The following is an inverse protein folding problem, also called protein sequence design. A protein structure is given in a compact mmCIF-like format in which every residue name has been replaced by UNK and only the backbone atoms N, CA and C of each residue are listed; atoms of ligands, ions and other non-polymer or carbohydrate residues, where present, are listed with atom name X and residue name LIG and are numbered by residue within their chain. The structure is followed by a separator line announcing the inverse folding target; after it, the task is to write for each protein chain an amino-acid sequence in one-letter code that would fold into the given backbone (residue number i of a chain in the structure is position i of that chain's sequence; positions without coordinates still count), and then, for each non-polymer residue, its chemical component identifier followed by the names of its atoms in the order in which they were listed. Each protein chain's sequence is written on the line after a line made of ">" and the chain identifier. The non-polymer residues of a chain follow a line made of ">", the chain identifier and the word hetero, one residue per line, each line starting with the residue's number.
data_IF_972583455277
#
_entry.id   IF_972583455277
#
_cell.length_a   1.000
_cell.length_b   1.000
_cell.length_c   1.000
_cell.angle_alpha   90.00
_cell.angle_beta   90.00
_cell.angle_gamma   90.00
#
_symmetry.space_group_name_H-M   'P 1'
#
loop_
_entity.id
_entity.type
_entity.pdbx_description
1 polymer ?
#
# COMPACT_ATOMS: atom_id res chain seq x y z
N UNK A 1 8.37 9.84 7.26
CA UNK A 1 7.48 9.07 6.45
C UNK A 1 6.75 10.38 4.97
N UNK A 2 5.58 11.16 5.45
CA UNK A 2 5.11 11.58 4.96
C UNK A 2 5.75 13.00 3.43
N UNK A 3 7.33 13.26 4.42
CA UNK A 3 7.39 13.95 2.94
C UNK A 3 8.50 12.98 2.04
N UNK A 4 8.72 11.66 2.18
CA UNK A 4 9.26 10.48 1.68
C UNK A 4 8.62 10.36 0.55
N UNK A 5 7.04 9.76 1.40
CA UNK A 5 6.10 9.46 0.70
C UNK A 5 5.48 10.38 -0.64
N UNK A 6 5.73 11.39 -0.49
CA UNK A 6 5.11 13.05 -1.29
C UNK A 6 5.82 12.90 -1.84
N UNK A 7 7.22 12.74 -1.94
CA UNK A 7 8.58 13.33 -2.88
C UNK A 7 8.34 12.18 -3.86
N UNK A 8 8.56 11.22 -2.99
CA UNK A 8 8.23 9.68 -4.28
C UNK A 8 6.95 9.82 -4.90
N UNK A 9 5.85 10.13 -4.62
CA UNK A 9 4.54 11.06 -5.32
C UNK A 9 4.82 11.47 -6.44
N UNK A 10 5.54 13.05 -6.14
CA UNK A 10 5.67 13.70 -6.96
C UNK A 10 6.69 13.21 -8.04
N UNK A 11 7.50 12.36 -7.62
CA UNK A 11 8.63 12.20 -8.58
C UNK A 11 7.98 11.36 -9.73
N UNK A 12 6.82 10.37 -9.32
CA UNK A 12 6.21 9.32 -9.70
C UNK A 12 5.27 10.28 -10.48
N UNK A 13 4.78 11.40 -10.19
CA UNK A 13 3.77 12.37 -11.63
C UNK A 13 4.75 12.87 -12.38
N UNK A 14 5.87 13.00 -12.03
CA UNK A 14 6.42 13.67 -13.27
C UNK A 14 6.85 13.09 -14.10
N UNK A 15 7.05 11.78 -13.85
CA UNK A 15 7.28 10.77 -14.92
C UNK A 15 5.95 10.42 -15.81
N UNK A 16 4.88 10.85 -15.43
CA UNK A 16 3.75 10.58 -16.44
C UNK A 16 3.00 9.69 -15.53
N UNK A 17 2.66 9.07 -14.28
CA UNK A 17 1.98 8.26 -13.23
C UNK A 17 1.21 9.30 -12.97
N UNK A 18 0.58 10.24 -13.05
CA UNK A 18 -0.79 11.20 -12.16
C UNK A 18 -1.68 10.60 -11.84
N UNK A 19 -2.04 9.37 -12.60
CA UNK A 19 -3.51 8.81 -12.25
C UNK A 19 -3.42 7.06 -11.77
N UNK A 20 -2.31 6.73 -11.36
CA UNK A 20 -1.83 5.48 -11.12
C UNK A 20 -3.28 4.43 -10.04
N UNK A 21 -3.89 5.27 -9.08
CA UNK A 21 -4.60 5.07 -8.16
C UNK A 21 -5.93 5.50 -8.51
N UNK A 22 -6.29 5.29 -9.38
CA UNK A 22 -8.14 5.29 -9.90
C UNK A 22 -8.84 4.43 -10.68
N UNK A 23 -9.07 3.18 -9.10
CA UNK A 23 -9.82 2.06 -9.32
C UNK A 23 -11.22 2.87 -10.12
N UNK A 24 -11.24 3.92 -11.13
CA UNK A 24 -12.51 4.05 -11.53
C UNK A 24 -13.38 3.27 -12.87
N UNK A 25 -14.39 2.88 -12.67
CA UNK A 25 -15.20 2.29 -13.74
C UNK A 25 -15.79 3.08 -14.92
N UNK A 26 -14.91 4.06 -14.54
CA UNK A 26 -15.33 5.27 -15.74
C UNK A 26 -13.94 5.55 -16.68
N UNK A 27 -12.88 5.21 -16.32
CA UNK A 27 -11.60 5.12 -16.85
C UNK A 27 -10.81 3.75 -16.94
N UNK A 28 -10.47 3.41 -17.72
CA UNK A 28 -10.03 2.28 -18.30
C UNK A 28 -8.27 2.58 -18.15
N UNK A 29 -7.60 1.54 -17.50
CA UNK A 29 -6.43 1.86 -17.57
C UNK A 29 -5.59 1.57 -19.06
N UNK A 30 -4.78 2.77 -19.22
CA UNK A 30 -4.22 2.89 -20.55
C UNK A 30 -3.40 1.54 -21.05
N UNK A 31 -3.71 1.05 -21.94
CA UNK A 31 -3.20 -0.09 -22.82
C UNK A 31 -1.71 0.08 -23.01
N UNK A 32 -0.51 0.00 -23.11
CA UNK A 32 0.78 0.27 -23.40
C UNK A 32 0.79 0.99 -25.01
N UNK A 33 0.03 0.80 -25.17
CA UNK A 33 -0.43 1.33 -26.72
C UNK A 33 -1.26 2.85 -26.75
N UNK A 34 -1.87 3.30 -25.38
CA UNK A 34 -2.05 4.62 -25.04
C UNK A 34 -1.53 5.08 -24.65
N UNK A 35 -0.50 4.48 -23.29
CA UNK A 35 0.81 5.66 -22.76
C UNK A 35 1.60 4.25 -22.10
N UNK A 36 2.79 4.48 -22.71
CA UNK A 36 3.78 3.58 -22.76
C UNK A 36 4.23 3.74 -21.20
N UNK A 37 4.88 2.51 -20.88
CA UNK A 37 4.86 2.85 -19.25
C UNK A 37 3.72 2.49 -18.17
N UNK A 38 2.28 2.33 -18.74
CA UNK A 38 1.30 2.41 -17.91
C UNK A 38 1.25 1.18 -16.50
N UNK A 39 1.62 0.39 -17.19
CA UNK A 39 2.39 -0.94 -15.49
C UNK A 39 3.09 -0.80 -15.37
N UNK A 40 4.37 0.11 -15.34
CA UNK A 40 5.33 -0.05 -14.54
C UNK A 40 5.45 0.51 -12.99
N UNK A 41 4.49 2.56 -13.89
CA UNK A 41 3.74 3.38 -12.83
C UNK A 41 2.81 2.43 -11.39
N UNK A 42 2.15 1.63 -12.52
CA UNK A 42 0.92 0.65 -11.29
C UNK A 42 1.57 0.08 -10.05
N UNK A 43 2.78 -0.86 -11.10
CA UNK A 43 3.85 -1.55 -9.92
C UNK A 43 4.88 -0.95 -9.30
N UNK A 44 5.30 0.56 -9.62
CA UNK A 44 6.15 1.23 -8.40
C UNK A 44 5.41 1.91 -7.51
N UNK A 45 3.81 2.33 -8.45
CA UNK A 45 2.89 2.39 -7.22
C UNK A 45 2.44 1.66 -5.88
N UNK A 46 2.17 0.30 -6.18
CA UNK A 46 2.33 -0.45 -5.05
C UNK A 46 3.26 -0.97 -4.55
N UNK A 47 4.23 -0.87 -5.09
CA UNK A 47 5.68 -1.18 -4.24
C UNK A 47 5.87 -0.21 -3.35
N UNK A 48 6.04 1.50 -3.77
CA UNK A 48 5.76 2.83 -2.86
C UNK A 48 5.03 2.46 -1.94
N UNK A 49 3.45 1.94 -1.98
CA UNK A 49 2.92 1.58 -0.59
C UNK A 49 2.90 0.85 -0.08
N UNK A 50 3.22 -0.76 -0.49
CA UNK A 50 3.58 -2.19 0.26
C UNK A 50 4.95 -1.73 1.05
N UNK A 51 6.06 -1.55 0.72
CA UNK A 51 7.16 -1.29 1.43
C UNK A 51 7.23 -0.61 2.83
N UNK A 52 6.36 0.48 2.75
CA UNK A 52 6.76 1.26 4.10
C UNK A 52 5.00 0.03 5.19
N UNK A 53 3.96 -0.56 4.53
CA UNK A 53 3.20 -1.28 5.24
C UNK A 53 4.19 -2.31 5.80
N UNK A 54 4.56 -2.99 5.06
CA UNK A 54 5.84 -4.24 4.94
C UNK A 54 6.43 -4.00 6.39
N UNK A 55 7.49 -2.65 6.30
CA UNK A 55 8.31 -2.42 7.46
C UNK A 55 7.60 -2.41 8.80
N UNK A 56 6.62 -1.17 8.74
CA UNK A 56 5.73 -1.39 9.87
C UNK A 56 5.23 -3.03 10.65
N UNK A 57 4.51 -4.51 9.75
CA UNK A 57 4.74 -5.53 9.88
C UNK A 57 6.04 -6.11 10.59
N UNK A 58 7.12 -5.82 10.32
CA UNK A 58 8.27 -6.36 10.29
C UNK A 58 8.64 -6.07 11.82
N UNK A 59 8.37 -4.34 11.70
CA UNK A 59 8.41 -3.87 12.71
C UNK A 59 7.76 -4.32 14.16
N UNK A 60 6.81 -4.68 14.23
CA UNK A 60 5.27 -4.90 15.12
C UNK A 60 5.22 -6.09 15.62
N UNK A 61 6.55 -7.25 14.30
CA UNK A 61 6.26 -8.69 15.13
C UNK A 61 6.97 -8.50 16.47
N UNK A 62 7.90 -7.69 16.68
CA UNK A 62 9.32 -7.27 17.67
C UNK A 62 7.97 -7.07 18.96
N UNK A 63 7.10 -6.50 18.98
CA UNK A 63 6.39 -6.23 20.32
C UNK A 63 5.90 -7.07 20.95
N UNK A 64 5.27 -8.47 20.15
CA UNK A 64 4.73 -9.93 20.18
C UNK A 64 3.51 -9.46 20.43
N UNK A 65 2.62 -10.52 20.87
CA UNK A 65 0.91 -10.68 21.40
C UNK A 65 -0.22 -9.91 20.14
N UNK A 66 -1.21 -9.56 20.50
CA UNK A 66 -1.96 -9.50 19.19
C UNK A 66 -1.65 -8.74 18.00
N UNK A 67 -1.23 -7.66 18.98
CA UNK A 67 -0.93 -6.08 17.96
C UNK A 67 -0.12 -6.29 16.89
N UNK A 68 0.37 -7.75 16.44
CA UNK A 68 1.19 -7.40 15.52
C UNK A 68 0.56 -8.49 14.38
N UNK A 69 -0.73 -9.60 14.95
CA UNK A 69 -1.22 -10.81 14.26
C UNK A 69 -2.69 -9.12 14.13
N UNK A 70 -2.82 -8.78 14.56
CA UNK A 70 -4.10 -7.94 13.80
C UNK A 70 -3.55 -6.90 12.39
N UNK A 71 -2.11 -6.46 13.06
CA UNK A 71 -1.87 -5.40 11.76
C UNK A 71 -1.20 -6.13 10.27
N UNK A 72 -0.80 -7.52 10.65
CA UNK A 72 -1.11 -8.40 9.31
C UNK A 72 -2.13 -9.15 8.72
N UNK A 73 -3.22 -8.86 10.04
CA UNK A 73 -4.00 -9.27 9.05
C UNK A 73 -5.40 -8.61 8.18
N UNK A 74 -4.93 -6.96 9.10
CA UNK A 74 -5.55 -5.44 8.56
C UNK A 74 -5.30 -5.66 7.45
N UNK A 75 -3.51 -5.60 7.27
CA UNK A 75 -3.03 -5.14 5.79
C UNK A 75 -3.23 -6.19 4.95
N UNK A 76 -3.01 -7.64 5.32
CA UNK A 76 -3.92 -8.64 4.21
C UNK A 76 -5.44 -8.70 3.49
N UNK A 77 -6.32 -7.84 4.52
CA UNK A 77 -7.49 -7.91 4.62
C UNK A 77 -7.90 -6.42 3.25
N UNK A 78 -7.17 -5.51 3.34
CA UNK A 78 -6.96 -4.14 2.26
C UNK A 78 -5.87 -4.75 1.28
N UNK A 79 -4.45 -5.69 1.51
CA UNK A 79 -3.90 -5.71 0.31
C UNK A 79 -4.79 -6.95 -1.03
N UNK A 80 -5.25 -7.35 0.15
CA UNK A 80 -6.44 -8.56 -0.81
C UNK A 80 -6.83 -7.75 -2.24
N UNK A 81 -8.34 -7.05 -1.83
CA UNK A 81 -8.90 -6.52 -2.57
C UNK A 81 -7.66 -5.69 -3.85
N UNK A 82 -7.34 -4.67 -3.22
CA UNK A 82 -6.48 -3.90 -3.93
C UNK A 82 -5.62 -4.95 -5.36
N UNK A 83 -5.11 -5.66 -4.68
CA UNK A 83 -4.69 -6.98 -5.59
C UNK A 83 -4.85 -7.81 -6.80
N UNK A 84 -6.00 -7.96 -6.40
CA UNK A 84 -7.25 -8.52 -7.28
C UNK A 84 -7.80 -7.43 -7.96
N UNK A 85 -8.21 -6.23 -7.71
CA UNK A 85 -8.38 -5.03 -8.67
C UNK A 85 -7.39 -4.98 -9.57
N UNK A 86 -6.32 -4.65 -9.23
CA UNK A 86 -5.25 -4.34 -10.47
C UNK A 86 -4.72 -5.15 -10.94
N UNK A 87 -4.63 -6.60 -10.90
CA UNK A 87 -4.52 -7.71 -11.56
C UNK A 87 -5.73 -7.86 -12.59
N UNK A 88 -6.77 -7.58 -12.28
CA UNK A 88 -8.05 -7.52 -13.05
C UNK A 88 -7.59 -6.08 -14.42
N UNK A 89 -7.40 -5.29 -13.74
CA UNK A 89 -7.21 -4.28 -14.76
C UNK A 89 -5.84 -3.94 -15.83
N UNK A 90 -4.74 -5.13 -14.93
CA UNK A 90 -3.88 -5.13 -15.87
C UNK A 90 -4.29 -6.00 -17.26
N UNK A 91 -5.37 -6.86 -16.53
CA UNK A 91 -5.78 -8.43 -17.82
C UNK A 91 -6.92 -7.93 -18.93
N UNK A 92 -7.55 -6.52 -18.28
CA UNK A 92 -8.24 -6.02 -19.06
C UNK A 92 -7.61 -4.81 -20.11
N UNK A 93 -6.27 -4.05 -19.73
CA UNK A 93 -5.62 -3.36 -20.43
C UNK A 93 -4.40 -4.69 -21.66
N UNK A 94 -5.14 -5.85 -21.58
CA UNK A 94 -4.37 -6.78 -22.94
C UNK A 94 -3.46 -7.39 -22.22
N UNK A 95 -2.92 -6.75 -20.72
CA UNK A 95 -1.42 -7.42 -19.86
C UNK A 95 -1.45 -9.04 -20.01
N UNK A 96 -0.21 -9.77 -20.50
CA UNK A 96 0.26 -11.16 -20.28
C UNK A 96 -0.18 -12.02 -18.58
N UNK A 97 -0.70 -13.43 -18.56
CA UNK A 97 -0.16 -13.72 -17.43
C UNK A 97 0.71 -13.21 -16.83
N UNK A 98 2.20 -13.87 -17.45
CA UNK A 98 3.39 -13.93 -16.60
C UNK A 98 3.79 -12.60 -16.46
N UNK A 99 3.52 -11.38 -16.78
CA UNK A 99 3.68 -10.15 -16.99
C UNK A 99 3.29 -9.15 -15.25
N UNK A 100 1.83 -10.08 -14.91
CA UNK A 100 0.70 -10.07 -13.91
C UNK A 100 1.96 -10.76 -12.79
N UNK A 101 2.57 -12.02 -13.28
CA UNK A 101 2.54 -12.62 -12.07
C UNK A 101 4.29 -11.79 -11.55
N UNK A 102 5.09 -11.69 -12.78
CA UNK A 102 6.11 -10.76 -12.45
C UNK A 102 6.02 -9.93 -11.61
N UNK A 103 5.26 -9.05 -12.09
CA UNK A 103 5.08 -7.80 -11.34
C UNK A 103 4.37 -8.06 -9.42
N UNK A 104 3.60 -8.88 -9.35
CA UNK A 104 3.51 -9.10 -8.48
C UNK A 104 4.35 -9.92 -7.33
N UNK A 105 5.21 -10.95 -8.25
CA UNK A 105 6.08 -11.34 -7.78
C UNK A 105 7.58 -10.22 -6.96
N UNK A 106 7.61 -9.46 -7.69
CA UNK A 106 8.34 -8.92 -7.39
C UNK A 106 7.96 -7.76 -6.23
N UNK A 107 6.84 -7.50 -6.30
CA UNK A 107 6.43 -6.46 -5.36
C UNK A 107 6.51 -7.36 -3.57
N UNK A 108 5.60 -9.03 -3.84
CA UNK A 108 5.86 -9.31 -2.92
C UNK A 108 7.53 -9.30 -2.28
N UNK A 109 8.26 -10.05 -3.27
CA UNK A 109 9.74 -10.10 -2.75
C UNK A 109 10.14 -8.69 -1.92
N UNK A 110 9.81 -7.55 -2.44
CA UNK A 110 10.65 -6.37 -2.28
C UNK A 110 9.82 -6.17 -1.00
N UNK A 111 8.30 -6.25 -0.79
CA UNK A 111 7.61 -6.32 0.29
C UNK A 111 8.46 -7.33 1.72
N UNK A 112 8.57 -8.47 1.28
CA UNK A 112 9.21 -9.80 2.54
C UNK A 112 10.59 -8.92 2.31
N UNK A 113 11.51 -8.38 1.69
CA UNK A 113 12.61 -8.08 2.79
C UNK A 113 12.68 -6.34 3.31
N UNK A 114 11.28 -5.63 2.81
CA UNK A 114 11.43 -4.82 3.65
C UNK A 114 10.62 -5.35 5.09
N UNK A 115 10.01 -6.18 4.83
CA UNK A 115 9.55 -7.04 6.59
C UNK A 115 10.55 -7.71 7.33
N UNK A 116 11.53 -8.41 6.56
CA UNK A 116 12.65 -8.65 7.88
C UNK A 116 13.75 -7.67 7.89
N UNK A 117 14.03 -6.34 6.80
CA UNK A 117 14.79 -5.12 7.41
C UNK A 117 14.25 -4.33 8.67
N UNK A 118 12.75 -4.36 8.80
CA UNK A 118 11.81 -3.89 9.70
C UNK A 118 11.98 -5.18 11.15
N UNK A 119 12.09 -6.23 10.88
CA UNK A 119 12.40 -6.77 12.02
C UNK A 119 13.62 -7.13 12.72
N UNK A 120 14.76 -7.59 11.43
CA UNK A 120 15.89 -7.73 12.13
C UNK A 120 16.88 -7.00 12.25
N UNK A 121 16.58 -5.74 11.78
CA UNK A 121 17.93 -4.25 11.74
C UNK A 121 17.06 -3.41 12.29
N UNK A 122 15.89 -3.07 12.53
CA UNK A 122 15.71 -1.93 12.75
C UNK A 122 14.61 -2.72 14.84
N UNK A 123 14.41 -4.01 14.74
CA UNK A 123 14.07 -4.64 15.77
C UNK A 123 15.28 -4.33 16.63
N UNK A 124 16.92 -4.77 16.70
CA UNK A 124 18.01 -4.67 17.30
C UNK A 124 18.44 -3.26 17.72
N UNK A 125 17.52 -2.36 17.49
CA UNK A 125 17.98 -0.89 18.00
C UNK A 125 17.38 -0.58 18.92
N UNK A 126 17.87 0.35 19.35
CA UNK A 126 17.44 1.26 20.80
C UNK A 126 15.63 1.42 20.88
N UNK A 127 15.04 1.62 21.57
CA UNK A 127 13.59 1.60 21.91
C UNK A 127 13.22 3.22 21.11
N UNK A 128 14.45 3.92 21.29
CA UNK A 128 13.77 5.38 20.70
C UNK A 128 13.64 5.55 19.52
N UNK A 129 14.91 4.65 18.88
CA UNK A 129 15.27 4.10 17.40
C UNK A 129 13.58 3.64 16.49
N UNK A 130 13.80 2.30 17.43
CA UNK A 130 12.48 1.66 17.08
C UNK A 130 10.67 3.08 17.04
N UNK A 131 10.76 3.32 17.84
CA UNK A 131 9.90 4.67 17.86
C UNK A 131 10.11 5.83 16.78
N UNK A 132 11.07 6.09 16.40
CA UNK A 132 11.40 7.14 15.56
C UNK A 132 11.14 6.77 13.96
N UNK A 133 11.68 4.86 13.99
CA UNK A 133 11.44 4.50 12.16
C UNK A 133 10.07 4.29 12.59
N UNK A 134 8.61 3.88 13.69
CA UNK A 134 8.32 3.29 13.54
C UNK A 134 7.10 4.35 13.31
N UNK A 135 7.01 6.11 13.48
CA UNK A 135 6.51 7.12 13.29
C UNK A 135 6.65 7.71 12.22
N UNK A 136 8.01 7.17 11.53
CA UNK A 136 8.35 7.83 10.25
C UNK A 136 7.66 6.89 9.04
N UNK A 137 7.45 5.58 9.36
CA UNK A 137 6.45 4.77 9.10
C UNK A 137 5.26 5.52 8.63
N UNK A 138 4.60 5.11 9.81
CA UNK A 138 3.14 5.97 10.44
C UNK A 138 2.95 6.89 9.62
N UNK A 139 4.18 7.93 9.16
CA UNK A 139 3.72 9.32 8.78
C UNK A 139 3.41 9.05 7.17
N UNK A 140 4.18 7.71 6.64
CA UNK A 140 4.21 7.51 5.57
C UNK A 140 2.95 7.10 5.17
N UNK A 141 2.08 6.50 5.66
CA UNK A 141 0.53 5.56 5.64
C UNK A 141 -0.24 6.25 5.46
N UNK A 142 -0.21 7.61 6.79
CA UNK A 142 -0.85 8.62 7.03
C UNK A 142 -1.36 9.36 5.49
N UNK A 143 0.20 9.35 5.46
CA UNK A 143 0.48 10.09 3.62
C UNK A 143 -0.48 9.89 2.41
N UNK A 144 -0.12 8.14 2.35
CA UNK A 144 -0.76 7.43 1.32
C UNK A 144 -2.18 7.22 2.08
N UNK A 145 -2.59 6.85 3.07
CA UNK A 145 -4.11 7.26 2.81
C UNK A 145 -4.84 8.63 2.51
N UNK A 146 -4.59 9.54 3.32
CA UNK A 146 -4.61 10.86 2.38
C UNK A 146 -4.83 11.06 0.96
N UNK A 147 -3.90 10.77 0.50
CA UNK A 147 -3.60 11.24 -0.95
C UNK A 147 -4.08 9.94 -2.09
N UNK A 148 -4.55 9.07 -1.56
CA UNK A 148 -4.81 8.03 -2.59
C UNK A 148 -5.87 7.46 -2.18
N UNK A 149 -6.19 6.55 -1.07
CA UNK A 149 -7.15 6.09 -0.62
C UNK A 149 -8.70 6.37 -0.34
N UNK A 150 -8.44 7.80 0.47
CA UNK A 150 -9.43 8.29 0.63
C UNK A 150 -10.20 8.89 -0.64
N UNK A 151 -9.21 9.60 -1.74
CA UNK A 151 -10.01 10.25 -2.57
C UNK A 151 -10.55 8.99 -3.56
N UNK A 152 -10.01 7.63 -3.62
CA UNK A 152 -10.23 6.84 -4.27
C UNK A 152 -11.91 6.25 -3.69
N UNK A 153 -11.70 6.28 -2.22
CA UNK A 153 -12.82 5.64 -2.17
C UNK A 153 -14.17 6.61 -1.87
N UNK A 154 -13.63 8.22 -1.78
CA UNK A 154 -14.91 8.64 -1.94
C UNK A 154 -15.96 8.96 -3.84
N UNK A 155 -14.81 8.36 -4.33
CA UNK A 155 -14.87 8.38 -5.90
C UNK A 155 -15.84 7.38 -6.13
N UNK A 156 -16.03 6.07 -5.40
CA UNK A 156 -16.86 4.91 -5.45
C UNK A 156 -18.05 4.60 -4.45
N UNK A 157 -17.81 5.39 -3.17
CA UNK A 157 -19.23 5.25 -2.19
C UNK A 157 -19.36 6.48 -1.81
N UNK A 158 -19.11 7.42 -1.96
CA UNK A 158 -19.49 8.93 -1.79
C UNK A 158 -19.47 9.54 -0.47
N UNK A 159 -21.07 9.25 -0.43
CA UNK A 159 -21.55 9.68 1.17
C UNK A 159 -21.09 8.92 2.00
N UNK A 160 -20.97 7.40 1.59
CA UNK A 160 -20.94 6.34 2.71
C UNK A 160 -19.59 5.91 3.08
N UNK A 161 -18.41 6.52 2.35
CA UNK A 161 -17.08 6.61 2.49
C UNK A 161 -16.58 7.22 4.20
N UNK A 162 -17.14 7.85 4.44
CA UNK A 162 -16.59 8.12 5.89
C UNK A 162 -17.23 7.43 6.83
N UNK A 163 -18.16 6.95 6.81
CA UNK A 163 -19.19 5.83 7.45
C UNK A 163 -18.29 4.09 7.43
N UNK A 164 -17.85 3.22 6.36
CA UNK A 164 -16.97 2.88 6.04
C UNK A 164 -15.31 2.29 6.64
N UNK A 165 -15.17 3.92 6.37
CA UNK A 165 -13.94 3.91 6.82
C UNK A 165 -13.70 4.06 8.45
N UNK A 166 -14.66 4.41 9.17
CA UNK A 166 -14.84 4.35 10.77
C UNK A 166 -14.92 2.97 10.90
N UNK A 167 -15.86 2.24 10.18
CA UNK A 167 -16.22 1.12 10.67
C UNK A 167 -14.78 -0.06 10.44
N UNK A 168 -13.92 0.24 9.23
CA UNK A 168 -12.91 -0.39 9.49
C UNK A 168 -11.83 -0.33 10.32
N UNK A 169 -11.79 1.36 11.17
CA UNK A 169 -11.20 1.72 12.17
C UNK A 169 -11.23 1.05 13.24
N UNK A 170 -12.88 1.24 13.67
CA UNK A 170 -13.31 0.01 14.44
C UNK A 170 -13.01 -1.57 14.92
N UNK A 171 -13.05 -1.98 13.84
CA UNK A 171 -12.91 -3.84 13.57
C UNK A 171 -11.31 -3.73 13.83
N UNK A 172 -10.54 -3.07 13.41
CA UNK A 172 -9.54 -2.90 13.61
C UNK A 172 -8.76 -2.77 15.09
N UNK A 173 -9.12 -1.68 15.69
CA UNK A 173 -9.48 -0.94 17.16
C UNK A 173 -10.03 -2.28 18.03
N UNK A 174 -10.79 -2.49 17.61
CA UNK A 174 -11.53 -3.86 18.37
C UNK A 174 -10.64 -5.07 18.36
N UNK A 175 -9.70 -5.23 17.40
CA UNK A 175 -9.41 -6.45 17.08
C UNK A 175 -7.87 -6.55 18.17
N UNK A 176 -7.32 -4.73 18.41
CA UNK A 176 -6.39 -5.14 18.79
C UNK A 176 -6.67 -5.29 20.52
N UNK A 177 -7.47 -5.46 20.67
CA UNK A 177 -8.07 -5.75 22.04
C UNK A 177 -8.43 -6.42 22.82
N UNK A 178 -8.77 -7.38 21.77
CA UNK A 178 -9.00 -9.00 22.42
C UNK A 178 -7.83 -9.84 22.35
#
# INVERSE_FOLDING_TARGET
>A
GAVAYTAGNVVLARRGARHRKRSGHHRLQPSEAEQAGSGRALALGALLDGVPESAVIGVGLLEGGTVGLVTVTAVFLSNLPEGLSSAAGMREAGRGKGYVFGVWGGITAASTVSAVLGYTVVGGLSTAVVAAVTAVAAGAILAMIADTMIPEAFDRAHLASGLILVCGFLVSFTLSHV
#
